data_IF_577555805984
#
_entry.id   IF_577555805984
#
_cell.length_a   1.000
_cell.length_b   1.000
_cell.length_c   1.000
_cell.angle_alpha   90.00
_cell.angle_beta   90.00
_cell.angle_gamma   90.00
#
_symmetry.space_group_name_H-M   'P 1'
#
loop_
_entity.id
_entity.type
_entity.pdbx_description
1 polymer ?
#
# COMPACT_ATOMS: atom_id res chain seq x y z
N UNK A 1 11.64 -8.52 6.19
CA UNK A 1 12.51 -7.80 5.24
C UNK A 1 13.58 -8.27 5.60
N UNK A 2 14.30 -8.45 7.10
CA UNK A 2 15.80 -8.81 7.26
C UNK A 2 16.56 -10.03 6.73
N UNK A 3 15.48 -11.11 6.49
CA UNK A 3 15.68 -11.92 6.24
C UNK A 3 16.27 -12.44 4.23
N UNK A 4 15.23 -11.29 3.61
CA UNK A 4 15.45 -11.17 2.66
C UNK A 4 16.34 -10.55 2.12
N UNK A 5 17.21 -9.28 2.73
CA UNK A 5 18.38 -8.74 2.95
C UNK A 5 18.36 -7.41 2.18
N UNK A 6 18.73 -6.50 3.21
CA UNK A 6 18.92 -5.20 1.67
C UNK A 6 19.03 -5.74 0.33
N UNK A 7 18.60 -4.52 -0.42
CA UNK A 7 18.09 -4.42 -2.03
C UNK A 7 17.28 -5.54 -2.92
N UNK A 8 16.77 -6.68 -2.05
CA UNK A 8 15.92 -7.50 -2.41
C UNK A 8 14.79 -8.03 -2.17
N UNK A 9 14.27 -6.73 -1.74
CA UNK A 9 13.18 -6.47 -1.71
C UNK A 9 12.41 -5.39 -2.51
N UNK A 10 11.55 -5.15 -2.66
CA UNK A 10 10.48 -3.87 -3.60
C UNK A 10 9.71 -3.20 -3.17
N UNK A 11 8.84 -4.10 -2.22
CA UNK A 11 7.68 -3.84 -1.73
C UNK A 11 7.01 -4.64 -0.58
N UNK A 12 6.56 -3.82 0.64
CA UNK A 12 6.18 -4.77 1.58
C UNK A 12 4.32 -4.02 1.90
N UNK A 13 3.65 -5.28 1.91
CA UNK A 13 2.16 -4.38 2.60
C UNK A 13 2.30 -5.76 3.76
N UNK A 14 1.12 -5.49 4.59
CA UNK A 14 0.73 -6.14 5.73
C UNK A 14 0.76 -7.85 6.13
N UNK A 15 0.39 -8.58 4.58
CA UNK A 15 0.76 -10.11 4.86
C UNK A 15 1.62 -10.62 3.14
N UNK A 16 2.36 -9.74 2.58
CA UNK A 16 3.12 -10.32 1.66
C UNK A 16 4.11 -9.10 1.03
N UNK A 17 5.24 -9.25 0.67
CA UNK A 17 6.18 -9.10 0.30
C UNK A 17 7.12 -9.63 -0.96
N UNK A 18 7.03 -8.51 -2.02
CA UNK A 18 8.08 -8.76 -3.49
C UNK A 18 9.35 -8.48 -3.17
N UNK A 19 9.91 -9.65 -4.07
CA UNK A 19 11.39 -10.07 -3.59
C UNK A 19 12.07 -10.29 -4.98
N UNK A 20 12.93 -10.04 -5.14
CA UNK A 20 13.67 -10.67 -6.36
C UNK A 20 13.95 -11.91 -6.17
N UNK A 21 14.99 -12.78 -7.04
CA UNK A 21 15.42 -14.38 -6.94
C UNK A 21 16.13 -14.26 -5.38
N UNK A 22 16.89 -13.53 -5.37
CA UNK A 22 17.93 -13.62 -4.08
C UNK A 22 16.86 -13.59 -3.08
N UNK A 23 16.39 -12.85 -2.88
CA UNK A 23 15.76 -12.64 -1.61
C UNK A 23 14.39 -13.63 -1.43
N UNK A 24 14.35 -14.05 -2.46
CA UNK A 24 13.12 -15.48 -2.20
C UNK A 24 14.39 -16.61 -1.81
N UNK A 25 15.14 -17.04 -2.53
CA UNK A 25 16.43 -17.72 -2.32
C UNK A 25 16.58 -17.96 -0.95
N UNK A 26 16.81 -16.99 -0.39
CA UNK A 26 17.06 -16.73 1.44
C UNK A 26 15.77 -16.53 2.37
N UNK A 27 14.56 -16.49 1.76
CA UNK A 27 13.22 -16.85 2.56
C UNK A 27 12.61 -18.31 2.41
N UNK A 28 13.32 -19.22 1.50
CA UNK A 28 12.96 -20.77 1.24
C UNK A 28 12.45 -21.43 2.60
N UNK A 29 13.50 -21.15 3.61
CA UNK A 29 13.12 -21.79 4.98
C UNK A 29 11.91 -21.58 5.55
N UNK A 30 11.33 -20.50 5.43
CA UNK A 30 10.06 -19.95 6.19
C UNK A 30 8.78 -20.28 4.78
N UNK A 31 9.13 -20.87 3.74
CA UNK A 31 8.04 -20.44 2.64
C UNK A 31 7.34 -22.24 2.90
N UNK A 32 6.05 -22.31 3.34
CA UNK A 32 5.05 -23.49 3.15
C UNK A 32 3.69 -23.08 2.62
N UNK A 33 3.56 -24.30 1.93
CA UNK A 33 1.96 -23.78 1.13
C UNK A 33 0.74 -24.35 2.01
N UNK A 34 0.86 -25.02 2.88
CA UNK A 34 0.25 -25.62 4.03
C UNK A 34 0.27 -25.36 5.40
N UNK A 35 1.14 -24.94 5.93
CA UNK A 35 1.45 -24.36 7.67
C UNK A 35 1.01 -22.90 7.60
N UNK A 36 0.65 -22.86 8.68
CA UNK A 36 0.11 -21.92 9.33
C UNK A 36 1.15 -20.48 9.34
N UNK A 37 1.10 -19.23 8.98
CA UNK A 37 2.31 -18.70 9.08
C UNK A 37 3.69 -18.77 7.97
N UNK A 38 3.13 -19.99 7.39
CA UNK A 38 4.42 -20.08 6.30
C UNK A 38 3.82 -18.99 5.09
N UNK A 39 5.22 -18.83 4.31
CA UNK A 39 4.96 -17.78 3.07
C UNK A 39 4.97 -18.88 2.00
N UNK A 40 3.86 -18.01 1.22
CA UNK A 40 3.79 -19.31 -0.55
C UNK A 40 4.11 -18.27 -1.28
N UNK A 41 4.41 -18.34 -2.73
CA UNK A 41 4.59 -17.55 -4.02
C UNK A 41 3.01 -17.46 -4.36
N UNK A 42 2.51 -16.40 -4.36
CA UNK A 42 1.24 -15.92 -4.72
C UNK A 42 1.37 -15.57 -6.47
N UNK A 43 2.72 -15.46 -6.74
CA UNK A 43 2.76 -14.83 -8.36
C UNK A 43 4.39 -14.84 -8.75
N UNK A 44 4.83 -14.59 -10.11
CA UNK A 44 5.99 -14.20 -10.34
C UNK A 44 5.86 -13.36 -11.68
N UNK A 45 7.04 -12.74 -11.86
CA UNK A 45 6.92 -11.67 -12.58
C UNK A 45 8.33 -11.18 -13.42
N UNK A 46 8.44 -10.54 -14.24
CA UNK A 46 9.79 -10.45 -14.76
C UNK A 46 9.90 -8.50 -14.33
N UNK A 47 8.99 -7.83 -14.23
CA UNK A 47 8.39 -6.58 -13.86
C UNK A 47 7.62 -6.49 -12.71
N UNK A 48 8.02 -4.77 -12.42
CA UNK A 48 6.88 -4.72 -11.52
C UNK A 48 6.98 -2.77 -11.21
N UNK A 49 6.07 -2.50 -11.06
CA UNK A 49 6.19 -0.92 -10.73
C UNK A 49 5.77 -0.31 -9.95
N UNK A 50 6.05 0.16 -8.66
CA UNK A 50 5.24 0.94 -7.70
C UNK A 50 5.23 2.55 -7.83
N UNK A 51 3.96 2.99 -7.75
CA UNK A 51 3.76 4.20 -8.18
C UNK A 51 3.41 4.41 -6.54
N UNK A 52 2.74 4.24 -5.42
CA UNK A 52 2.67 4.67 -3.90
C UNK A 52 2.29 2.89 -3.51
N UNK A 53 1.31 3.60 -2.37
CA UNK A 53 1.28 2.35 -1.32
C UNK A 53 0.18 2.27 -2.00
N UNK A 54 -0.30 0.88 -1.92
CA UNK A 54 -1.02 0.10 -2.76
C UNK A 54 -1.43 0.57 -4.00
N UNK A 55 -0.26 0.70 -4.53
CA UNK A 55 -0.77 1.08 -6.02
C UNK A 55 0.90 0.71 -7.07
N UNK A 56 0.32 -0.31 -7.37
CA UNK A 56 1.63 -1.02 -7.78
C UNK A 56 0.86 -2.27 -9.30
N UNK A 57 1.75 -2.12 -10.21
CA UNK A 57 1.66 -3.23 -11.54
C UNK A 57 2.98 -4.27 -10.83
N UNK A 58 2.23 -5.74 -11.67
CA UNK A 58 3.59 -6.69 -11.04
C UNK A 58 2.97 -7.70 -11.97
N UNK A 59 3.81 -8.01 -13.60
CA UNK A 59 3.42 -8.32 -14.40
C UNK A 59 2.10 -8.01 -14.94
N UNK A 60 1.32 -9.05 -14.84
CA UNK A 60 -0.47 -8.33 -15.45
C UNK A 60 -1.37 -8.47 -14.24
N UNK A 61 -0.72 -8.31 -12.93
CA UNK A 61 -1.51 -7.92 -11.63
C UNK A 61 -1.30 -6.21 -11.81
N UNK A 62 -2.87 -5.59 -11.81
CA UNK A 62 -2.45 -4.55 -10.96
C UNK A 62 -3.44 -4.38 -9.78
N UNK A 63 -2.85 -3.83 -8.65
CA UNK A 63 -3.17 -3.32 -7.65
C UNK A 63 -3.47 -2.45 -7.41
N UNK A 64 -4.55 -1.63 -7.33
CA UNK A 64 -4.83 -0.05 -6.98
C UNK A 64 -6.03 0.18 -5.61
N UNK A 65 -5.41 0.43 -4.85
CA UNK A 65 -6.35 0.85 -3.47
C UNK A 65 -7.55 1.59 -3.71
N UNK A 66 -8.55 1.02 -3.74
CA UNK A 66 -9.73 1.87 -3.12
C UNK A 66 -10.95 1.73 -5.07
N UNK A 67 -9.67 1.42 -5.95
CA UNK A 67 -10.29 1.23 -7.37
C UNK A 67 -10.63 -0.39 -7.81
N UNK A 68 -11.90 0.17 -8.27
CA UNK A 68 -12.51 -1.76 -8.69
C UNK A 68 -12.21 -2.16 -9.55
N UNK A 69 -12.25 -3.63 -10.05
CA UNK A 69 -11.63 -3.88 -11.32
C UNK A 69 -12.61 -3.26 -12.62
N UNK A 70 -13.54 -2.84 -12.15
CA UNK A 70 -14.52 -2.81 -13.59
C UNK A 70 -14.52 -1.29 -13.67
N UNK A 71 -13.79 -0.77 -12.48
CA UNK A 71 -13.55 1.25 -12.64
C UNK A 71 -13.18 1.33 -14.29
N UNK A 72 -13.58 2.62 -14.70
CA UNK A 72 -13.18 3.31 -15.95
C UNK A 72 -12.33 3.83 -15.62
N UNK A 73 -11.28 4.01 -16.44
CA UNK A 73 -10.04 4.61 -15.99
C UNK A 73 -10.48 5.94 -17.13
N UNK A 74 -9.92 7.32 -16.53
CA UNK A 74 -10.36 8.42 -17.65
C UNK A 74 -8.93 8.63 -18.06
N UNK A 75 -8.13 8.85 -17.14
CA UNK A 75 -7.03 9.52 -17.38
C UNK A 75 -5.78 8.84 -16.35
N UNK A 76 -4.27 9.01 -16.30
CA UNK A 76 -3.53 8.49 -15.39
C UNK A 76 -3.37 9.11 -14.07
N UNK A 77 -3.98 8.11 -12.88
CA UNK A 77 -4.50 8.10 -11.35
C UNK A 77 -5.78 8.91 -11.28
N UNK A 78 -6.85 9.02 -12.60
CA UNK A 78 -8.40 9.26 -12.57
C UNK A 78 -8.97 8.46 -12.92
N UNK A 79 -9.99 7.42 -12.23
CA UNK A 79 -11.13 6.54 -12.49
C UNK A 79 -12.14 7.02 -12.10
N UNK A 80 -12.92 6.38 -12.91
CA UNK A 80 -14.87 6.31 -12.59
C UNK A 80 -14.95 4.91 -11.88
N UNK A 81 -15.92 4.82 -11.16
CA UNK A 81 -16.53 3.61 -10.82
C UNK A 81 -17.92 4.12 -9.48
N UNK A 82 -18.61 3.18 -9.99
CA UNK A 82 -19.90 2.83 -9.09
C UNK A 82 -19.61 2.91 -7.32
N UNK A 83 -20.28 3.80 -6.76
CA UNK A 83 -20.64 3.96 -5.06
C UNK A 83 -21.75 3.61 -4.63
N UNK A 84 -21.54 2.03 -3.80
CA UNK A 84 -22.51 1.39 -3.13
C UNK A 84 -22.64 1.98 -1.89
N UNK A 85 -24.02 2.64 -1.22
CA UNK A 85 -24.10 2.89 0.19
C UNK A 85 -23.87 2.00 0.71
N UNK A 86 -23.14 2.25 1.82
CA UNK A 86 -22.95 1.42 3.13
C UNK A 86 -24.44 1.70 3.38
N UNK A 87 -24.87 0.30 4.77
CA UNK A 87 -26.31 0.58 5.45
C UNK A 87 -26.11 1.65 6.63
N UNK A 88 -25.16 1.97 7.16
CA UNK A 88 -24.31 3.10 8.11
C UNK A 88 -24.63 4.48 7.41
N UNK A 89 -24.21 4.72 5.92
CA UNK A 89 -24.20 5.56 4.99
C UNK A 89 -25.88 5.47 4.92
N UNK A 90 -26.76 4.78 4.68
CA UNK A 90 -28.22 5.18 4.25
C UNK A 90 -29.22 5.60 5.56
N UNK A 91 -28.26 4.87 6.74
CA UNK A 91 -29.09 5.27 8.25
C UNK A 91 -28.51 7.07 8.56
N UNK A 92 -27.69 7.28 7.67
CA UNK A 92 -27.36 9.13 7.93
C UNK A 92 -27.48 9.93 7.06
N UNK A 93 -28.05 8.85 5.85
CA UNK A 93 -28.79 9.77 4.81
C UNK A 93 -30.45 10.19 5.38
N UNK A 94 -30.79 10.12 6.52
CA UNK A 94 -32.17 10.12 6.42
C UNK A 94 -33.40 9.34 5.83
N UNK A 95 -33.02 8.72 4.69
CA UNK A 95 -33.81 8.36 3.52
C UNK A 95 -33.41 6.57 4.03
N UNK A 96 -33.17 6.14 4.78
CA UNK A 96 -32.69 4.35 4.72
C UNK A 96 -33.44 3.73 3.28
N UNK A 97 -34.82 4.14 3.15
CA UNK A 97 -35.48 3.28 2.05
C UNK A 97 -34.95 3.82 0.19
N UNK A 98 -34.18 4.64 0.34
CA UNK A 98 -33.11 5.23 -1.03
C UNK A 98 -32.35 4.46 -1.29
N UNK A 99 -32.19 3.51 -1.92
CA UNK A 99 -31.22 2.95 -2.43
C UNK A 99 -30.59 2.89 -3.79
N UNK A 100 -29.81 4.10 -3.99
CA UNK A 100 -29.14 4.56 -5.11
C UNK A 100 -27.63 4.75 -4.77
N UNK A 101 -27.71 3.68 -6.26
CA UNK A 101 -26.01 3.21 -6.42
C UNK A 101 -25.31 5.01 -7.43
N UNK A 102 -24.42 5.55 -6.82
CA UNK A 102 -23.87 6.85 -7.64
C UNK A 102 -22.41 6.73 -8.31
N UNK A 103 -22.47 7.29 -9.79
CA UNK A 103 -21.16 7.00 -10.21
C UNK A 103 -20.05 8.02 -9.25
N UNK A 104 -18.97 7.62 -9.01
CA UNK A 104 -18.02 8.97 -8.56
C UNK A 104 -16.80 8.62 -9.36
N UNK A 105 -15.86 9.76 -9.15
CA UNK A 105 -14.26 10.10 -9.45
C UNK A 105 -13.53 10.06 -8.66
N UNK A 106 -12.54 9.49 -8.59
CA UNK A 106 -11.45 9.18 -8.25
C UNK A 106 -10.22 9.73 -8.35
N UNK A 107 -9.34 10.42 -7.43
CA UNK A 107 -8.47 11.05 -8.22
C UNK A 107 -7.33 10.48 -7.06
N UNK A 108 -6.11 9.93 -7.74
CA UNK A 108 -5.19 9.05 -6.76
C UNK A 108 -4.22 9.62 -6.78
N UNK A 109 -3.93 10.22 -5.66
CA UNK A 109 -2.26 10.94 -5.20
C UNK A 109 -1.00 10.01 -5.06
N UNK A 110 -0.33 10.08 -6.11
CA UNK A 110 1.15 9.23 -5.60
C UNK A 110 1.97 9.50 -5.18
N UNK A 111 1.81 11.08 -4.18
CA UNK A 111 2.65 11.66 -3.45
C UNK A 111 3.13 10.70 -1.87
N UNK A 112 3.93 9.93 -1.97
CA UNK A 112 4.48 9.33 -0.80
C UNK A 112 4.61 9.98 0.72
N UNK A 113 3.86 10.39 1.52
CA UNK A 113 3.82 11.21 2.96
C UNK A 113 4.14 10.44 3.90
N UNK A 114 4.38 9.12 3.91
CA UNK A 114 4.68 8.17 4.96
C UNK A 114 6.28 8.03 4.93
N UNK A 115 7.35 9.12 4.97
CA UNK A 115 8.42 8.43 5.14
C UNK A 115 9.22 9.41 3.91
N UNK A 116 10.88 9.53 4.17
CA UNK A 116 11.77 10.53 3.16
C UNK A 116 12.23 9.50 2.27
N UNK A 117 11.54 9.81 0.72
CA UNK A 117 11.53 8.90 -0.37
C UNK A 117 13.06 9.76 -1.25
N UNK A 118 14.06 8.75 -1.10
CA UNK A 118 15.23 9.38 -1.42
C UNK A 118 15.55 9.18 -2.97
N UNK A 119 16.31 9.63 -3.99
CA UNK A 119 16.76 9.38 -5.22
C UNK A 119 16.97 8.08 -5.73
N UNK A 120 17.37 7.18 -5.11
CA UNK A 120 17.03 5.86 -5.85
C UNK A 120 15.85 4.91 -5.34
N UNK A 121 14.59 5.77 -4.98
CA UNK A 121 13.34 5.30 -4.01
C UNK A 121 12.72 4.73 -3.50
N UNK A 122 14.37 4.31 -2.37
CA UNK A 122 14.02 3.83 -0.91
C UNK A 122 13.32 4.75 0.09
N UNK A 123 12.28 4.31 0.53
CA UNK A 123 11.32 4.98 1.76
C UNK A 123 12.57 4.82 3.15
N UNK A 124 12.83 5.93 3.42
CA UNK A 124 13.53 6.14 4.86
C UNK A 124 12.14 6.56 6.21
N UNK A 125 11.94 5.83 7.15
CA UNK A 125 11.22 6.07 8.03
C UNK A 125 10.87 7.52 8.90
N UNK A 126 10.51 8.50 9.17
CA UNK A 126 10.34 9.26 10.29
C UNK A 126 11.16 9.10 11.41
N UNK A 127 11.77 9.91 11.66
CA UNK A 127 12.74 9.65 12.88
C UNK A 127 11.95 10.78 13.83
N UNK A 128 11.74 10.54 15.14
CA UNK A 128 11.32 11.02 16.39
C UNK A 128 12.38 12.08 16.79
N UNK A 129 12.57 13.22 17.02
CA UNK A 129 13.58 14.03 17.99
C UNK A 129 13.40 14.78 18.82
N UNK A 130 13.61 13.56 19.64
CA UNK A 130 12.91 13.97 21.43
C UNK A 130 13.71 14.41 21.76
N UNK A 131 14.50 15.52 21.46
CA UNK A 131 15.14 16.78 22.21
C UNK A 131 14.64 17.56 22.90
N UNK A 132 14.20 17.17 23.97
CA UNK A 132 13.53 18.22 24.78
C UNK A 132 14.41 18.88 25.18
N UNK A 133 14.81 20.23 24.73
CA UNK A 133 15.11 21.66 25.02
C UNK A 133 14.72 21.86 26.62
N UNK A 134 15.36 21.07 27.30
CA UNK A 134 15.89 21.80 28.77
C UNK A 134 15.84 23.20 28.77
N UNK A 135 14.88 24.18 29.06
CA UNK A 135 15.16 25.29 29.37
C UNK A 135 15.65 25.37 30.60
N UNK A 136 17.12 26.04 30.94
CA UNK A 136 17.55 25.16 32.34
C UNK A 136 16.88 27.07 32.48
N UNK A 137 16.19 27.05 33.58
CA UNK A 137 15.43 28.16 34.20
C UNK A 137 16.14 28.35 35.19
N UNK A 138 17.10 29.71 35.15
CA UNK A 138 17.78 30.45 36.35
C UNK A 138 16.97 30.04 37.95
N UNK A 139 17.99 29.57 38.35
CA UNK A 139 17.32 29.76 39.95
C UNK A 139 17.52 31.03 40.56
N UNK A 140 16.29 31.78 40.84
CA UNK A 140 16.63 32.90 42.23
C UNK A 140 16.91 32.92 43.37
#
# INVERSE_FOLDING_TARGET
MQQAGWGNYFYCDTDSLIVNEVGKCRLMKTMSNTSLGGLKVETSGLSVILRGLKDYSFGTKLVIKGVRKNAVKLSDGVYTQEKWPSFRGLLRSGKPEDYVVETVTKHLTRKYTKGDVTVDGVVLPYEFDDTVQTQCVPSS
#
